data_IF_146201314135
#
_entry.id   IF_146201314135
#
_cell.length_a   1.000
_cell.length_b   1.000
_cell.length_c   1.000
_cell.angle_alpha   90.00
_cell.angle_beta   90.00
_cell.angle_gamma   90.00
#
_symmetry.space_group_name_H-M   'P 1'
#
loop_
_entity.id
_entity.type
_entity.pdbx_description
1 polymer ?
#
# COMPACT_ATOMS: atom_id res chain seq x y z
N UNK A 1 4.50 -53.79 39.47
CA UNK A 1 3.70 -53.52 38.80
C UNK A 1 3.38 -51.53 38.68
N UNK A 2 4.26 -51.17 37.47
CA UNK A 2 4.35 -49.45 37.84
C UNK A 2 2.95 -48.89 37.36
N UNK A 3 2.91 -47.80 39.01
CA UNK A 3 1.88 -47.54 38.41
C UNK A 3 1.18 -46.07 37.10
N UNK A 4 0.39 -46.13 36.31
CA UNK A 4 0.35 -44.85 35.20
C UNK A 4 0.04 -43.84 35.73
N UNK A 5 1.01 -42.58 35.13
CA UNK A 5 0.36 -41.27 35.88
C UNK A 5 0.37 -40.31 34.37
N UNK A 6 -1.33 -40.44 34.07
CA UNK A 6 -1.55 -39.81 32.65
C UNK A 6 -1.87 -38.27 33.16
N UNK A 7 -0.95 -37.70 32.47
CA UNK A 7 -0.76 -35.90 32.66
C UNK A 7 -0.91 -35.32 31.76
N UNK A 8 -2.16 -34.93 31.03
CA UNK A 8 -2.32 -34.22 30.12
C UNK A 8 -1.94 -32.83 29.76
N UNK A 9 -0.87 -32.63 29.73
CA UNK A 9 -0.51 -31.11 28.94
C UNK A 9 -1.29 -30.33 27.74
N UNK A 10 -2.13 -29.85 27.26
CA UNK A 10 -2.60 -29.17 26.50
C UNK A 10 -2.07 -27.54 27.28
N UNK A 11 -1.17 -26.88 26.21
CA UNK A 11 -1.09 -25.67 26.13
C UNK A 11 -0.57 -24.87 25.07
N UNK A 12 -1.27 -24.87 24.06
CA UNK A 12 -1.80 -23.66 23.99
C UNK A 12 -0.74 -22.43 23.53
N UNK A 13 -1.25 -22.18 22.09
CA UNK A 13 -0.92 -20.97 21.11
C UNK A 13 0.72 -20.74 20.72
N UNK A 14 0.32 -21.18 19.32
CA UNK A 14 1.32 -20.12 18.30
C UNK A 14 1.20 -18.73 18.53
N UNK A 15 2.50 -18.80 18.90
CA UNK A 15 3.46 -17.23 18.50
C UNK A 15 4.46 -17.57 18.26
N UNK A 16 6.03 -17.37 17.08
CA UNK A 16 5.31 -16.27 16.79
C UNK A 16 6.02 -16.71 14.83
N UNK A 17 4.79 -16.21 14.09
CA UNK A 17 4.88 -15.40 12.97
C UNK A 17 6.51 -14.30 13.24
N UNK A 18 7.38 -15.26 12.68
CA UNK A 18 8.77 -14.17 12.26
C UNK A 18 7.99 -12.97 11.43
N UNK A 19 7.23 -11.82 12.46
CA UNK A 19 6.87 -10.57 11.52
C UNK A 19 8.46 -9.55 11.67
N UNK A 20 9.16 -10.07 11.24
CA UNK A 20 10.66 -9.35 11.13
C UNK A 20 10.11 -7.80 10.42
N UNK A 21 10.04 -7.18 11.59
CA UNK A 21 9.10 -5.98 11.27
C UNK A 21 11.16 -5.49 11.53
N UNK A 22 11.87 -4.99 10.63
CA UNK A 22 12.84 -4.29 10.05
C UNK A 22 13.23 -5.00 8.93
N UNK A 23 13.60 -3.48 7.86
CA UNK A 23 14.23 -3.26 7.05
C UNK A 23 14.49 -4.64 5.49
N UNK A 24 14.21 -4.18 4.29
CA UNK A 24 14.33 -3.99 3.28
C UNK A 24 13.21 -3.64 2.30
N UNK A 25 11.88 -3.72 2.22
CA UNK A 25 10.89 -3.10 1.31
C UNK A 25 9.69 -2.43 2.07
N UNK A 26 10.35 -1.30 2.42
CA UNK A 26 9.40 0.16 3.00
C UNK A 26 8.09 -0.06 2.15
N UNK A 27 7.37 0.76 2.10
CA UNK A 27 6.01 1.60 1.35
C UNK A 27 6.36 2.69 1.10
N UNK A 28 7.65 3.16 1.61
CA UNK A 28 7.80 4.73 1.35
C UNK A 28 8.39 4.89 0.11
N UNK A 29 8.53 5.73 -0.73
CA UNK A 29 8.58 5.75 -2.57
C UNK A 29 7.26 6.29 -3.12
N UNK A 30 8.16 6.13 -4.20
CA UNK A 30 7.03 6.42 -5.25
C UNK A 30 6.86 5.24 -6.17
N UNK A 31 5.44 4.83 -6.55
CA UNK A 31 4.98 4.07 -7.19
C UNK A 31 3.91 4.45 -8.81
N UNK A 32 4.30 3.43 -9.64
CA UNK A 32 3.59 4.37 -10.68
C UNK A 32 2.69 2.64 -10.67
N UNK A 33 1.37 3.17 -11.39
CA UNK A 33 0.40 2.70 -11.99
C UNK A 33 0.48 2.84 -13.90
N UNK A 34 0.38 2.17 -14.67
CA UNK A 34 -0.34 2.12 -15.91
C UNK A 34 -1.37 2.73 -15.84
N UNK A 35 -1.87 3.31 -16.51
CA UNK A 35 -2.99 3.53 -16.77
C UNK A 35 -3.58 4.02 -18.20
N UNK A 36 -4.52 3.49 -18.67
CA UNK A 36 -5.57 3.31 -19.83
C UNK A 36 -6.90 3.50 -19.95
N UNK A 37 -7.30 4.54 -19.68
CA UNK A 37 -8.48 4.66 -19.40
C UNK A 37 -9.23 6.11 -20.48
N UNK A 38 -10.61 5.85 -21.01
CA UNK A 38 -10.75 7.05 -21.62
C UNK A 38 -10.45 7.78 -22.26
N UNK A 39 -9.35 7.18 -22.80
CA UNK A 39 -8.32 7.33 -24.06
C UNK A 39 -7.25 8.26 -23.68
N UNK A 40 -7.32 8.24 -22.31
CA UNK A 40 -6.02 8.66 -21.69
C UNK A 40 -5.08 7.83 -21.52
N UNK A 41 -3.74 8.36 -21.73
CA UNK A 41 -2.60 6.90 -21.60
C UNK A 41 -1.64 7.55 -20.92
N UNK A 42 -1.13 7.02 -19.65
CA UNK A 42 -0.44 7.90 -18.97
C UNK A 42 0.13 6.39 -17.63
N UNK A 43 0.64 7.93 -16.65
CA UNK A 43 0.68 7.31 -15.10
C UNK A 43 0.65 7.32 -14.14
N UNK A 44 -0.55 6.77 -13.33
CA UNK A 44 -1.01 7.72 -11.81
C UNK A 44 0.02 7.34 -10.68
N UNK A 45 0.64 8.01 -9.86
CA UNK A 45 2.24 8.31 -9.48
C UNK A 45 1.99 8.34 -7.89
N UNK A 46 2.25 7.27 -7.28
CA UNK A 46 1.74 7.21 -5.60
C UNK A 46 3.04 7.65 -4.88
N UNK A 47 2.92 8.56 -4.21
CA UNK A 47 4.05 8.65 -3.35
C UNK A 47 3.65 8.83 -1.66
N UNK A 48 3.76 7.59 -1.20
CA UNK A 48 3.57 7.38 0.03
C UNK A 48 4.60 7.89 0.52
N UNK A 49 4.91 9.28 1.15
CA UNK A 49 5.49 9.77 2.14
C UNK A 49 6.21 9.13 3.81
N UNK A 50 7.15 9.04 4.39
CA UNK A 50 7.27 9.55 5.58
C UNK A 50 7.23 9.33 6.83
N UNK A 51 5.97 10.49 6.50
CA UNK A 51 5.15 11.56 7.56
C UNK A 51 3.58 10.50 7.18
N UNK A 52 2.83 9.49 6.55
CA UNK A 52 2.01 9.05 6.60
C UNK A 52 0.64 9.79 5.41
N UNK A 53 1.58 10.90 5.03
CA UNK A 53 0.89 11.35 3.40
C UNK A 53 1.17 10.70 2.40
N UNK A 54 0.03 10.56 1.55
CA UNK A 54 -0.15 10.09 0.31
C UNK A 54 -0.20 11.34 -0.73
N UNK A 55 0.65 11.16 -1.91
CA UNK A 55 0.69 12.33 -2.86
C UNK A 55 -0.03 11.49 -4.25
N UNK A 56 -0.99 12.03 -4.95
CA UNK A 56 -1.28 11.30 -6.41
C UNK A 56 -0.61 12.35 -7.30
N UNK A 57 -0.10 11.89 -8.23
CA UNK A 57 0.39 12.85 -9.41
C UNK A 57 0.01 11.87 -10.70
N UNK A 58 -0.37 12.54 -11.68
CA UNK A 58 -0.22 12.13 -13.16
C UNK A 58 0.95 12.32 -14.10
N UNK A 59 1.64 11.78 -15.07
CA UNK A 59 2.11 11.59 -15.72
C UNK A 59 1.87 10.59 -17.33
N UNK A 60 1.27 11.75 -18.54
CA UNK A 60 0.77 11.42 -19.65
C UNK A 60 1.80 11.58 -20.58
N UNK A 61 3.19 12.41 -20.04
CA UNK A 61 3.58 13.23 -21.37
C UNK A 61 3.47 14.16 -21.99
N UNK A 62 2.00 15.06 -21.42
CA UNK A 62 2.16 16.04 -21.98
C UNK A 62 1.86 17.07 -20.97
N UNK A 63 2.80 18.19 -20.84
CA UNK A 63 2.87 19.20 -19.73
C UNK A 63 1.55 19.93 -19.82
N UNK A 64 0.84 20.03 -20.46
CA UNK A 64 -0.67 20.61 -20.82
C UNK A 64 -1.78 19.78 -19.54
N UNK A 65 -1.32 18.92 -19.97
CA UNK A 65 -2.42 18.02 -19.04
C UNK A 65 -2.21 17.09 -18.11
N UNK A 66 -0.79 17.19 -18.01
CA UNK A 66 -0.17 16.65 -16.34
C UNK A 66 -0.58 18.30 -15.66
N UNK A 67 -0.35 19.23 -16.10
CA UNK A 67 -0.53 20.17 -15.27
C UNK A 67 -2.02 20.49 -14.77
N UNK A 68 -2.93 19.89 -15.41
CA UNK A 68 -4.58 20.13 -15.01
C UNK A 68 -4.85 19.35 -14.43
N UNK A 69 -4.58 17.81 -14.34
CA UNK A 69 -4.73 16.65 -13.66
C UNK A 69 -4.18 16.96 -12.25
N UNK A 70 -3.02 16.96 -12.41
CA UNK A 70 -2.05 17.12 -10.48
C UNK A 70 -2.54 18.18 -9.91
N UNK A 71 -3.16 19.71 -10.45
CA UNK A 71 -3.67 20.79 -9.74
C UNK A 71 -5.04 19.91 -9.41
N UNK A 72 -5.98 19.50 -9.88
CA UNK A 72 -6.95 18.55 -9.12
C UNK A 72 -6.79 17.83 -8.48
N UNK A 73 -5.37 16.68 -8.32
CA UNK A 73 -5.16 16.25 -7.35
C UNK A 73 -4.50 17.13 -6.21
N UNK A 74 -3.69 18.36 -6.44
CA UNK A 74 -3.07 18.72 -5.14
C UNK A 74 -4.04 19.64 -4.35
N UNK A 75 -5.36 19.59 -4.74
CA UNK A 75 -6.48 19.47 -3.78
C UNK A 75 -7.06 18.58 -2.73
N UNK A 76 -6.84 17.43 -3.10
CA UNK A 76 -7.12 16.21 -1.98
C UNK A 76 -6.46 15.73 -1.39
N UNK A 77 -6.20 15.94 -0.20
CA UNK A 77 -5.74 15.33 1.05
C UNK A 77 -5.92 13.93 1.01
N UNK A 78 -4.86 13.56 0.78
CA UNK A 78 -4.70 11.45 1.09
C UNK A 78 -3.67 11.31 2.26
N UNK A 79 -4.03 10.34 3.01
CA UNK A 79 -3.23 9.58 4.12
C UNK A 79 -3.22 8.57 3.96
N UNK A 80 -2.28 7.83 4.57
CA UNK A 80 -1.94 6.12 4.43
C UNK A 80 -1.68 5.72 6.22
N UNK A 81 -2.15 4.48 6.55
CA UNK A 81 -1.13 3.99 7.61
C UNK A 81 -1.06 2.27 6.90
N UNK A 82 0.67 1.58 6.93
CA UNK A 82 0.72 0.70 6.72
C UNK A 82 1.38 0.12 7.61
N UNK A 83 0.81 -1.61 8.45
CA UNK A 83 0.81 -1.85 9.67
C UNK A 83 0.71 -3.21 9.25
N UNK A 84 1.39 -4.44 10.14
CA UNK A 84 1.04 -5.55 9.83
C UNK A 84 0.97 -6.11 8.65
N UNK A 85 1.63 -5.51 7.78
CA UNK A 85 1.31 -5.91 6.15
C UNK A 85 0.22 -5.43 5.55
N UNK A 86 -0.66 -5.00 6.01
CA UNK A 86 -2.07 -4.09 5.75
C UNK A 86 -1.95 -2.41 5.89
N UNK A 87 -2.50 -1.96 4.94
CA UNK A 87 -2.63 -1.31 4.07
C UNK A 87 -4.25 -0.21 4.43
N UNK A 88 -3.85 0.98 4.89
CA UNK A 88 -5.43 1.57 4.95
C UNK A 88 -4.95 3.09 4.15
N UNK A 89 -5.91 3.52 3.47
CA UNK A 89 -5.59 4.72 2.98
C UNK A 89 -7.28 6.21 3.17
N UNK A 90 -7.17 6.99 3.59
CA UNK A 90 -8.46 7.61 3.39
C UNK A 90 -8.07 8.84 2.62
N UNK A 91 -8.90 9.74 2.38
CA UNK A 91 -8.88 10.85 1.22
C UNK A 91 -9.89 11.84 1.65
N UNK A 92 -9.66 13.13 1.70
CA UNK A 92 -10.70 14.33 1.98
C UNK A 92 -11.34 13.81 1.18
N UNK A 93 -11.44 13.79 -0.34
CA UNK A 93 -12.46 13.64 -1.46
C UNK A 93 -13.31 12.60 -0.93
N UNK A 94 -14.46 12.43 -1.17
CA UNK A 94 -15.26 11.03 -1.01
C UNK A 94 -15.91 10.55 -2.34
N UNK A 95 -15.41 11.15 -3.27
CA UNK A 95 -15.20 10.25 -4.97
C UNK A 95 -14.07 9.08 -4.74
N UNK A 96 -13.04 9.01 -3.51
CA UNK A 96 -12.41 8.65 -3.45
C UNK A 96 -12.96 7.74 -2.15
N UNK A 97 -13.25 6.47 -2.17
CA UNK A 97 -13.78 5.18 -1.07
C UNK A 97 -12.59 5.07 -0.20
N UNK A 98 -12.51 5.32 1.44
CA UNK A 98 -11.84 4.75 1.79
C UNK A 98 -11.24 3.33 1.64
N UNK A 99 -9.50 3.65 1.43
CA UNK A 99 -9.13 1.80 1.29
C UNK A 99 -9.45 1.11 2.88
N UNK A 100 -9.76 0.02 3.34
CA UNK A 100 -9.31 -0.33 4.89
C UNK A 100 -8.83 -1.57 5.48
N UNK A 101 -7.36 -1.65 6.03
CA UNK A 101 -6.94 -2.54 6.09
C UNK A 101 -6.35 -3.69 5.07
N UNK A 102 -6.67 -3.43 3.75
CA UNK A 102 -6.32 -4.70 2.81
C UNK A 102 -5.26 -4.74 2.56
N UNK A 103 -4.80 -5.98 2.65
CA UNK A 103 -3.60 -6.58 2.78
C UNK A 103 -2.74 -6.31 1.24
N UNK A 104 -1.59 -5.74 1.82
CA UNK A 104 -0.46 -5.21 0.61
C UNK A 104 1.13 -6.26 0.77
N UNK A 105 1.51 -6.58 -0.42
CA UNK A 105 2.90 -7.26 -0.64
C UNK A 105 3.30 -6.17 -1.50
N UNK A 106 4.85 -6.48 -0.93
CA UNK A 106 6.20 -5.73 -1.74
C UNK A 106 7.53 -6.40 -2.33
N UNK A 107 7.22 -6.84 -3.30
CA UNK A 107 8.45 -8.07 -4.03
C UNK A 107 9.02 -7.19 -4.77
N UNK A 108 10.41 -6.83 -4.53
CA UNK A 108 11.23 -6.41 -5.24
C UNK A 108 11.00 -4.88 -5.75
N UNK A 109 10.57 -4.31 -6.73
CA UNK A 109 9.98 -2.73 -7.57
C UNK A 109 8.56 -2.99 -7.60
N UNK A 110 7.83 -4.19 -7.33
CA UNK A 110 6.61 -3.91 -7.41
C UNK A 110 5.60 -4.11 -5.90
N UNK A 111 4.82 -3.23 -5.99
CA UNK A 111 3.90 -2.82 -4.73
C UNK A 111 2.48 -3.46 -4.94
N UNK A 112 1.64 -4.33 -4.70
CA UNK A 112 0.12 -5.33 -4.88
C UNK A 112 -0.58 -4.77 -3.55
N UNK A 113 -1.69 -4.45 -3.55
CA UNK A 113 -2.77 -4.55 -3.08
C UNK A 113 -4.22 -4.29 -3.77
N UNK A 114 -5.11 -5.14 -3.25
CA UNK A 114 -6.27 -5.44 -4.00
C UNK A 114 -6.03 -5.94 -5.39
N UNK A 115 -6.68 -5.31 -6.44
CA UNK A 115 -6.29 -5.40 -7.73
C UNK A 115 -5.08 -4.94 -8.42
N UNK A 116 -4.74 -3.67 -7.79
CA UNK A 116 -3.71 -2.97 -8.46
C UNK A 116 -2.25 -3.56 -8.24
N UNK A 117 -1.33 -3.22 -9.51
CA UNK A 117 0.10 -3.68 -9.06
C UNK A 117 0.51 -2.43 -9.93
N UNK A 118 1.45 -1.54 -8.67
CA UNK A 118 2.31 -0.50 -9.46
C UNK A 118 4.09 -1.03 -9.12
N UNK A 119 4.47 -0.05 -10.21
CA UNK A 119 5.93 -0.27 -10.03
C UNK A 119 7.05 1.15 -9.47
N UNK A 120 7.97 0.57 -8.60
CA UNK A 120 9.17 1.49 -8.20
C UNK A 120 9.24 2.39 -9.32
N UNK A 121 9.68 3.72 -8.70
CA UNK A 121 9.48 4.72 -9.43
C UNK A 121 11.29 5.12 -9.16
N UNK A 122 12.17 4.74 -9.72
CA UNK A 122 13.86 5.04 -9.55
C UNK A 122 14.25 6.60 -9.81
#
# INVERSE_FOLDING_TARGET
>A
MKKAIALTLVLIISFGLFACGGGKDSIVGKWAQEVNEGGIEGKTIYEFKADGKLKLSFDSGSAEADSLINALYSLIEMTYEAKDGKLTIKSSDPSFPPLESVPYTIQGDTLTFENNSLKRVK
#
